data_IF_924245334538
#
_entry.id   IF_924245334538
#
_cell.length_a   1.000
_cell.length_b   1.000
_cell.length_c   1.000
_cell.angle_alpha   90.00
_cell.angle_beta   90.00
_cell.angle_gamma   90.00
#
_symmetry.space_group_name_H-M   'P 1'
#
loop_
_entity.id
_entity.type
_entity.pdbx_description
1 polymer ?
#
# COMPACT_ATOMS: atom_id res chain seq x y z
N UNK A 1 3.98 -16.30 5.95
CA UNK A 1 2.39 -15.27 4.80
C UNK A 1 2.24 -14.44 6.34
N UNK A 2 1.81 -15.17 7.08
CA UNK A 2 0.98 -13.85 8.60
C UNK A 2 1.89 -12.80 8.69
N UNK A 3 3.14 -12.86 8.62
CA UNK A 3 4.49 -11.40 8.66
C UNK A 3 3.86 -10.44 8.20
N UNK A 4 4.12 -10.58 6.46
CA UNK A 4 3.80 -9.72 5.60
C UNK A 4 2.63 -8.74 5.63
N UNK A 5 1.36 -9.58 6.06
CA UNK A 5 -0.01 -9.69 6.29
C UNK A 5 -0.22 -8.17 7.26
N UNK A 6 0.29 -8.48 8.27
CA UNK A 6 0.24 -7.65 9.46
C UNK A 6 1.53 -6.77 9.40
N UNK A 7 2.36 -6.72 8.81
CA UNK A 7 3.17 -5.50 8.40
C UNK A 7 2.59 -4.36 7.52
N UNK A 8 1.98 -5.09 6.37
CA UNK A 8 1.14 -4.06 5.63
C UNK A 8 -0.29 -3.93 6.04
N UNK A 9 -0.87 -4.24 7.42
CA UNK A 9 -1.83 -3.54 7.79
C UNK A 9 -1.11 -2.24 8.40
N UNK A 10 -0.35 -2.52 9.27
CA UNK A 10 0.11 -1.46 10.36
C UNK A 10 0.91 -0.62 9.58
N UNK A 11 1.72 -0.79 8.77
CA UNK A 11 2.42 0.19 7.51
C UNK A 11 1.23 1.21 6.90
N UNK A 12 0.65 0.52 6.13
CA UNK A 12 -1.06 1.42 5.42
C UNK A 12 -1.76 2.09 6.20
N UNK A 13 -2.05 1.80 7.39
CA UNK A 13 -3.38 2.00 7.91
C UNK A 13 -2.43 3.20 8.75
N UNK A 14 -1.10 3.06 9.37
CA UNK A 14 -0.36 4.17 9.63
C UNK A 14 -0.01 4.97 8.86
N UNK A 15 0.40 5.22 7.58
CA UNK A 15 0.60 6.54 6.37
C UNK A 15 -1.27 6.80 6.23
N UNK A 16 -2.04 6.15 6.36
CA UNK A 16 -3.45 6.78 6.28
C UNK A 16 -3.69 7.78 7.43
N UNK A 17 -3.55 7.32 8.68
CA UNK A 17 -3.66 8.17 9.78
C UNK A 17 -2.86 9.05 9.83
N UNK A 18 -1.34 8.58 9.45
CA UNK A 18 -0.49 10.61 9.87
C UNK A 18 -1.06 11.23 8.72
N UNK A 19 -1.14 10.87 7.39
CA UNK A 19 -1.60 11.56 6.34
C UNK A 19 -3.07 12.64 6.73
N UNK A 20 -4.42 11.80 7.14
CA UNK A 20 -5.28 12.23 7.54
C UNK A 20 -5.09 13.52 9.00
N UNK A 21 -4.23 13.28 9.38
CA UNK A 21 -3.66 14.16 10.58
C UNK A 21 -2.73 15.63 10.65
N UNK A 22 -2.01 15.24 9.36
CA UNK A 22 -0.86 16.21 8.94
C UNK A 22 0.27 15.81 9.65
N UNK A 23 0.47 14.71 10.39
CA UNK A 23 1.92 13.89 10.92
C UNK A 23 2.95 13.58 9.22
N UNK A 24 3.77 13.27 9.42
CA UNK A 24 4.80 12.50 8.58
C UNK A 24 4.39 11.18 8.36
N UNK A 25 4.20 11.41 6.93
CA UNK A 25 3.07 9.83 6.45
C UNK A 25 4.23 9.21 5.69
N UNK A 26 5.81 9.43 5.81
CA UNK A 26 7.08 8.12 5.91
C UNK A 26 6.72 6.84 5.73
N UNK A 27 6.80 6.19 5.08
CA UNK A 27 7.02 4.24 4.95
C UNK A 27 8.62 4.25 4.98
N UNK A 28 9.03 2.94 5.64
CA UNK A 28 10.67 2.88 5.32
C UNK A 28 10.23 2.29 3.79
N UNK A 29 11.47 2.66 3.04
CA UNK A 29 11.57 2.47 1.65
C UNK A 29 11.78 0.76 1.42
N UNK A 30 12.64 0.30 2.32
CA UNK A 30 12.55 -1.36 2.45
C UNK A 30 11.44 -2.26 2.60
N UNK A 31 10.63 -1.05 3.69
CA UNK A 31 9.60 -1.95 4.00
C UNK A 31 8.74 -1.85 2.91
N UNK A 32 8.42 -0.54 1.95
CA UNK A 32 7.51 -0.59 0.86
C UNK A 32 7.81 -0.99 0.02
N UNK A 33 8.82 -1.55 -0.43
CA UNK A 33 9.49 -2.67 -1.51
C UNK A 33 8.59 -3.64 -1.12
N UNK A 34 9.24 -4.48 -0.01
CA UNK A 34 9.08 -5.78 0.05
C UNK A 34 7.46 -5.97 0.29
N UNK A 35 6.41 -4.91 0.19
CA UNK A 35 5.07 -5.29 0.64
C UNK A 35 4.17 -4.91 -0.68
N UNK A 36 5.01 -3.79 -1.72
CA UNK A 36 4.92 -3.78 -2.77
C UNK A 36 4.69 -5.10 -3.79
N UNK A 37 6.12 -5.96 -3.65
CA UNK A 37 6.04 -7.05 -4.21
C UNK A 37 5.11 -8.10 -3.20
N UNK A 38 5.08 -8.29 -2.33
CA UNK A 38 4.22 -9.16 -2.05
C UNK A 38 2.94 -8.89 -2.54
N UNK A 39 2.08 -7.51 -2.25
CA UNK A 39 0.93 -7.38 -2.64
C UNK A 39 0.94 -7.68 -4.21
N UNK A 40 1.38 -7.67 -4.85
CA UNK A 40 1.45 -8.15 -6.58
C UNK A 40 1.53 -9.12 -6.29
N UNK A 41 1.69 -10.36 -5.79
CA UNK A 41 1.96 -11.72 -5.38
C UNK A 41 0.19 -12.33 -5.36
N UNK A 42 -0.60 -11.18 -4.63
CA UNK A 42 -1.84 -12.00 -4.30
C UNK A 42 -2.74 -11.50 -5.44
N UNK A 43 -4.10 -11.82 -5.51
CA UNK A 43 -5.00 -11.82 -6.62
C UNK A 43 -5.73 -10.81 -6.30
N UNK A 44 -5.20 -9.47 -6.03
CA UNK A 44 -5.60 -8.57 -5.95
C UNK A 44 -7.31 -8.29 -6.56
N UNK A 45 -7.39 -8.34 -7.54
CA UNK A 45 -8.90 -8.40 -7.92
C UNK A 45 -10.13 -8.85 -7.70
N UNK A 46 -10.04 -10.27 -6.45
CA UNK A 46 -11.46 -10.86 -6.04
C UNK A 46 -10.83 -10.21 -4.51
N UNK A 47 -10.14 -9.61 -4.05
CA UNK A 47 -9.64 -8.57 -2.98
C UNK A 47 -10.97 -6.99 -2.82
N UNK A 48 -10.67 -6.84 -4.30
CA UNK A 48 -11.20 -6.09 -4.63
C UNK A 48 -12.63 -5.81 -5.03
N UNK A 49 -13.15 -7.47 -5.32
CA UNK A 49 -14.55 -7.55 -5.97
C UNK A 49 -15.54 -7.91 -3.98
N UNK A 50 -14.36 -7.78 -3.53
CA UNK A 50 -14.83 -8.07 -1.91
C UNK A 50 -14.43 -6.67 -0.82
N UNK A 51 -14.25 -5.46 -1.19
CA UNK A 51 -14.36 -4.44 -0.69
C UNK A 51 -12.96 -4.15 -0.19
N UNK A 52 -11.90 -4.68 0.13
CA UNK A 52 -11.19 -4.67 0.69
C UNK A 52 -10.03 -4.04 0.17
N UNK A 53 -9.51 -3.76 -1.08
CA UNK A 53 -8.83 -2.48 -1.70
C UNK A 53 -9.28 -1.99 -2.70
N UNK A 54 -9.13 -0.36 -2.92
CA UNK A 54 -10.05 0.63 -3.69
C UNK A 54 -9.10 0.07 -5.33
N UNK A 55 -9.93 0.74 -6.29
CA UNK A 55 -9.41 0.41 -7.77
C UNK A 55 -7.78 1.03 -7.84
N UNK A 56 -7.24 0.35 -8.84
CA UNK A 56 -6.16 0.79 -8.69
C UNK A 56 -5.70 2.43 -9.60
N UNK A 57 -4.52 2.84 -9.14
CA UNK A 57 -4.44 4.40 -9.29
C UNK A 57 -3.24 4.37 -10.16
N UNK A 58 -3.80 4.72 -11.28
CA UNK A 58 -2.33 4.94 -12.47
C UNK A 58 -1.38 5.91 -11.91
N UNK A 59 -0.13 5.31 -11.81
CA UNK A 59 1.41 6.23 -11.39
C UNK A 59 2.65 5.79 -12.60
N UNK A 60 3.05 7.13 -11.83
CA UNK A 60 4.23 6.45 -12.92
C UNK A 60 5.51 5.46 -12.10
N UNK A 61 5.84 4.71 -13.17
CA UNK A 61 6.59 3.31 -12.77
C UNK A 61 7.97 3.54 -11.84
N UNK A 62 8.32 5.03 -12.20
CA UNK A 62 9.68 5.20 -11.43
C UNK A 62 9.18 6.07 -9.97
N UNK A 63 8.13 6.11 -9.43
CA UNK A 63 7.29 6.05 -8.09
C UNK A 63 8.41 6.02 -6.95
N UNK A 64 8.46 6.37 -6.00
CA UNK A 64 8.72 5.27 -4.73
C UNK A 64 8.10 4.79 -4.59
N UNK A 65 8.40 2.98 -4.11
CA UNK A 65 7.71 1.96 -3.83
C UNK A 65 6.44 2.48 -2.76
N UNK A 66 6.32 3.17 -2.11
CA UNK A 66 4.99 3.52 -0.96
C UNK A 66 4.58 4.19 -1.81
N UNK A 67 4.38 4.74 -2.51
CA UNK A 67 3.91 5.46 -3.63
C UNK A 67 3.07 4.56 -4.62
N UNK A 68 3.53 3.51 -5.36
CA UNK A 68 3.25 2.37 -6.13
C UNK A 68 2.46 1.65 -5.31
N UNK A 69 2.86 1.06 -3.81
CA UNK A 69 2.17 0.24 -3.41
C UNK A 69 0.82 0.89 -3.01
N UNK A 70 0.76 2.29 -2.25
CA UNK A 70 -0.65 2.72 -2.17
C UNK A 70 -1.14 3.01 -3.04
N UNK A 71 -0.97 3.53 -4.20
CA UNK A 71 -2.08 3.19 -5.82
C UNK A 71 -2.14 1.82 -6.12
N UNK A 72 -1.18 1.12 -5.80
CA UNK A 72 -2.04 -0.36 -6.16
C UNK A 72 -3.23 -0.75 -5.09
N UNK A 73 -2.88 0.12 -4.07
CA UNK A 73 -4.26 -0.75 -2.58
C UNK A 73 -5.03 0.45 -3.24
N UNK A 74 -5.62 1.46 -3.90
CA UNK A 74 -6.14 2.52 -4.15
C UNK A 74 -6.53 3.73 -3.72
N UNK A 75 -5.60 3.94 -3.14
CA UNK A 75 -4.68 5.30 -2.42
C UNK A 75 -4.61 6.20 -3.16
N UNK A 76 -4.69 7.62 -2.93
CA UNK A 76 -3.87 8.59 -3.62
C UNK A 76 -2.82 9.33 -3.39
N UNK A 77 -1.76 9.04 -2.83
CA UNK A 77 -0.66 9.90 -2.34
C UNK A 77 -0.27 10.82 -3.22
#
# INVERSE_FOLDING_TARGET
MALLINVGEVAVHAWDLANATGQDPTIDPEVAALLLDFYRSLPLEEFRAHGAFGPEVEIDPTAPAADRMLALLGFRP
#
